data_IF_436124561782
#
_entry.id   IF_436124561782
#
_cell.length_a   1.000
_cell.length_b   1.000
_cell.length_c   1.000
_cell.angle_alpha   90.00
_cell.angle_beta   90.00
_cell.angle_gamma   90.00
#
_symmetry.space_group_name_H-M   'P 1'
#
loop_
_entity.id
_entity.type
_entity.pdbx_description
1 polymer ?
#
# COMPACT_ATOMS: atom_id res chain seq x y z
N UNK A 1 23.33 6.71 -34.98
CA UNK A 1 21.44 6.50 -34.06
C UNK A 1 21.49 7.88 -33.04
N UNK A 2 21.16 8.97 -33.39
CA UNK A 2 20.45 9.80 -32.65
C UNK A 2 20.03 9.65 -31.40
N UNK A 3 21.14 9.86 -30.31
CA UNK A 3 20.85 9.53 -28.65
C UNK A 3 19.33 10.70 -28.47
N UNK A 4 18.39 9.39 -28.56
CA UNK A 4 16.77 10.35 -27.77
C UNK A 4 16.90 10.51 -26.66
N UNK A 5 17.10 11.74 -26.29
CA UNK A 5 17.22 12.86 -24.84
C UNK A 5 15.74 12.48 -24.07
N UNK A 6 15.59 11.18 -23.36
CA UNK A 6 14.33 11.23 -22.54
C UNK A 6 14.70 12.22 -21.48
N UNK A 7 13.38 13.44 -21.79
CA UNK A 7 13.25 13.78 -20.36
C UNK A 7 12.57 13.06 -18.89
N UNK A 8 13.28 12.64 -18.07
CA UNK A 8 12.49 12.19 -16.87
C UNK A 8 11.81 13.45 -16.36
N UNK A 9 10.85 13.38 -15.33
CA UNK A 9 10.52 13.83 -14.34
C UNK A 9 10.58 13.52 -12.90
N UNK A 10 10.90 13.98 -11.93
CA UNK A 10 10.94 14.32 -10.22
C UNK A 10 10.15 14.41 -9.61
N UNK A 11 9.45 13.96 -8.85
CA UNK A 11 8.26 13.91 -8.25
C UNK A 11 8.67 13.23 -6.59
N UNK A 12 8.99 13.54 -5.38
CA UNK A 12 9.66 13.40 -4.60
C UNK A 12 9.33 14.35 -2.93
N UNK A 13 8.98 13.95 -1.98
CA UNK A 13 8.54 14.36 -0.90
C UNK A 13 9.47 15.61 -0.61
N UNK A 14 10.67 15.35 -0.33
CA UNK A 14 11.24 16.60 0.06
C UNK A 14 11.70 17.39 -1.26
N UNK A 15 11.16 17.48 -2.62
CA UNK A 15 11.32 18.67 -3.14
C UNK A 15 9.76 18.51 -4.14
N UNK A 16 8.48 18.45 -3.09
CA UNK A 16 7.54 18.37 -3.59
C UNK A 16 6.70 19.66 -3.86
N UNK A 17 6.20 20.07 -4.90
CA UNK A 17 5.70 21.52 -5.17
C UNK A 17 4.37 21.20 -5.45
N UNK A 18 3.25 21.58 -4.96
CA UNK A 18 2.14 21.35 -5.15
C UNK A 18 1.12 21.86 -6.65
N UNK A 19 2.21 22.76 -7.28
CA UNK A 19 2.18 23.07 -8.51
C UNK A 19 2.32 22.48 -9.75
N UNK A 20 3.28 21.35 -9.29
CA UNK A 20 3.44 20.72 -10.55
C UNK A 20 2.78 18.58 -9.91
N UNK A 21 1.74 18.79 -10.19
CA UNK A 21 1.48 17.50 -9.98
C UNK A 21 1.93 16.17 -10.85
N UNK A 22 1.64 15.06 -10.49
CA UNK A 22 2.07 13.88 -11.28
C UNK A 22 1.61 14.02 -12.82
N UNK A 23 2.06 14.01 -13.79
CA UNK A 23 1.61 13.80 -15.04
C UNK A 23 1.78 12.25 -15.97
N UNK A 24 1.57 12.34 -16.61
CA UNK A 24 1.07 11.50 -17.79
C UNK A 24 3.14 11.01 -18.56
N UNK A 25 3.67 12.40 -18.30
CA UNK A 25 5.71 11.91 -18.01
C UNK A 25 6.46 10.72 -17.81
N UNK A 26 7.13 10.18 -18.01
CA UNK A 26 7.80 9.07 -17.89
C UNK A 26 8.45 9.85 -16.31
N UNK A 27 7.91 9.47 -15.28
CA UNK A 27 8.68 10.62 -13.74
C UNK A 27 9.01 9.30 -12.70
N UNK A 28 10.00 9.79 -11.94
CA UNK A 28 11.17 9.18 -10.93
C UNK A 28 9.77 9.35 -9.71
N UNK A 29 9.29 8.82 -9.00
CA UNK A 29 8.15 8.93 -7.97
C UNK A 29 9.28 8.14 -6.35
N UNK A 30 9.80 9.07 -5.67
CA UNK A 30 10.67 8.68 -4.51
C UNK A 30 10.33 9.68 -3.12
N UNK A 31 10.43 8.47 -2.44
CA UNK A 31 10.11 8.92 -0.79
C UNK A 31 11.57 8.52 -0.51
N UNK A 32 12.52 9.29 -0.02
CA UNK A 32 13.80 9.06 0.32
C UNK A 32 13.91 7.89 2.02
N UNK A 33 12.84 8.21 3.08
CA UNK A 33 12.97 8.08 3.91
C UNK A 33 11.47 7.73 4.84
N UNK A 34 10.59 6.53 3.96
CA UNK A 34 8.95 6.33 4.30
C UNK A 34 8.93 5.60 5.84
N UNK A 35 8.83 6.46 6.64
CA UNK A 35 8.14 5.94 8.30
C UNK A 35 9.36 6.78 8.86
N UNK A 36 8.95 8.07 8.54
CA UNK A 36 10.30 9.26 9.31
C UNK A 36 10.12 9.22 10.96
N UNK A 37 8.70 9.04 10.94
CA UNK A 37 8.96 8.82 13.10
C UNK A 37 9.53 7.64 13.23
N UNK A 38 9.18 6.00 12.91
CA UNK A 38 10.43 5.38 12.82
C UNK A 38 11.10 5.15 13.05
N UNK A 39 12.33 6.19 12.08
CA UNK A 39 13.68 5.92 11.52
C UNK A 39 14.34 6.75 12.71
N UNK A 40 13.41 8.20 13.16
CA UNK A 40 13.84 9.17 14.06
C UNK A 40 13.74 8.24 15.39
N UNK A 41 13.03 7.66 16.23
CA UNK A 41 12.58 6.55 17.30
C UNK A 41 13.82 5.35 17.30
N UNK A 42 14.61 4.89 15.51
CA UNK A 42 14.95 3.87 15.51
C UNK A 42 14.12 2.47 15.75
N UNK A 43 12.80 2.22 15.54
CA UNK A 43 12.07 1.18 15.00
C UNK A 43 12.45 0.72 13.36
N UNK A 44 12.84 -0.46 13.65
CA UNK A 44 12.78 -1.06 12.18
C UNK A 44 12.18 -1.52 11.27
N UNK A 45 11.68 -0.29 10.73
CA UNK A 45 10.39 -0.23 9.67
C UNK A 45 10.60 0.87 9.27
N UNK A 46 11.42 1.06 8.82
CA UNK A 46 11.40 2.33 7.86
C UNK A 46 12.18 2.13 6.63
N UNK A 47 11.93 2.92 5.28
CA UNK A 47 13.24 2.27 4.08
C UNK A 47 12.93 3.53 3.07
N UNK A 48 13.97 3.09 1.87
CA UNK A 48 13.61 4.11 1.09
C UNK A 48 12.81 3.14 -0.35
N UNK A 49 11.83 4.49 -1.03
CA UNK A 49 10.82 3.94 -1.66
C UNK A 49 11.58 4.27 -3.00
N UNK A 50 11.44 3.75 -3.99
CA UNK A 50 12.00 4.16 -5.80
C UNK A 50 10.93 4.03 -6.40
N UNK A 51 10.07 4.60 -6.97
CA UNK A 51 8.90 4.30 -7.51
C UNK A 51 9.46 4.77 -9.63
N UNK A 52 8.66 4.63 -10.48
CA UNK A 52 8.71 4.51 -11.55
C UNK A 52 7.26 4.65 -12.42
N UNK A 53 7.22 5.75 -13.00
CA UNK A 53 5.36 5.96 -13.51
C UNK A 53 5.49 6.23 -14.63
N UNK A 54 4.87 5.75 -15.72
CA UNK A 54 4.42 6.23 -17.20
C UNK A 54 2.97 6.18 -17.32
N UNK A 55 2.54 7.39 -17.78
CA UNK A 55 1.09 7.48 -18.25
C UNK A 55 0.39 7.45 -16.51
N UNK A 56 0.93 8.08 -15.53
CA UNK A 56 0.83 8.14 -14.50
C UNK A 56 0.62 6.57 -13.51
N UNK A 57 1.03 5.42 -14.27
CA UNK A 57 0.85 3.93 -13.69
C UNK A 57 2.39 3.87 -13.55
N UNK A 58 2.34 3.02 -11.78
CA UNK A 58 3.71 2.36 -11.73
C UNK A 58 4.12 1.59 -12.82
N UNK A 59 5.17 1.04 -12.85
CA UNK A 59 6.04 0.90 -13.73
C UNK A 59 7.22 0.00 -13.04
N UNK A 60 7.69 0.39 -12.26
CA UNK A 60 8.99 -0.05 -11.58
C UNK A 60 8.88 0.17 -10.02
N UNK A 61 8.92 -0.34 -9.29
CA UNK A 61 9.18 -0.41 -7.72
C UNK A 61 10.63 -0.87 -6.87
N UNK A 62 11.32 -0.50 -6.11
CA UNK A 62 12.02 -0.68 -5.64
C UNK A 62 12.49 -0.24 -4.21
N UNK A 63 11.47 -0.80 -2.94
CA UNK A 63 11.70 -0.69 -1.45
C UNK A 63 12.65 -1.29 -1.07
N UNK A 64 14.05 -0.36 0.13
CA UNK A 64 14.61 -0.78 0.72
C UNK A 64 14.76 -0.58 2.10
N UNK A 65 14.52 -1.69 2.79
CA UNK A 65 14.76 -1.04 4.58
C UNK A 65 16.51 -2.12 5.06
N UNK A 66 16.78 -0.86 5.28
CA UNK A 66 17.85 -0.51 5.42
C UNK A 66 18.51 -1.31 6.77
N UNK A 67 17.50 -1.32 7.84
CA UNK A 67 17.49 -1.92 9.37
C UNK A 67 17.99 -3.33 9.43
N UNK A 68 17.34 -4.22 8.23
CA UNK A 68 17.09 -5.67 8.19
C UNK A 68 18.14 -5.83 7.02
N UNK A 69 18.19 -5.31 6.35
CA UNK A 69 18.79 -5.53 4.99
C UNK A 69 17.76 -6.07 3.85
N UNK A 70 16.89 -5.70 3.46
CA UNK A 70 15.84 -6.22 2.58
C UNK A 70 15.33 -5.40 1.85
N UNK A 71 15.34 -6.27 0.35
CA UNK A 71 15.26 -5.23 -0.77
C UNK A 71 13.89 -5.78 -1.65
N UNK A 72 13.00 -5.27 -1.37
CA UNK A 72 11.73 -5.72 -2.65
C UNK A 72 11.82 -4.64 -4.03
N UNK A 73 11.84 -5.29 -5.21
CA UNK A 73 11.90 -4.86 -6.27
C UNK A 73 10.77 -5.36 -7.29
N UNK A 74 10.37 -4.59 -8.30
CA UNK A 74 9.55 -5.11 -9.51
C UNK A 74 9.48 -4.28 -10.63
N UNK A 75 9.22 -5.17 -12.07
CA UNK A 75 9.18 -4.40 -12.60
C UNK A 75 7.94 -5.00 -13.26
N UNK A 76 6.56 -4.29 -14.12
CA UNK A 76 5.36 -4.61 -14.45
C UNK A 76 5.55 -5.54 -15.50
N UNK A 77 5.03 -6.70 -15.67
CA UNK A 77 5.36 -7.53 -16.55
C UNK A 77 6.17 -9.17 -15.72
N UNK A 78 7.34 -8.47 -15.10
CA UNK A 78 8.63 -9.16 -14.78
C UNK A 78 8.24 -10.21 -13.35
N UNK A 79 7.27 -9.77 -12.54
CA UNK A 79 6.91 -10.20 -11.30
C UNK A 79 7.49 -9.25 -9.80
N UNK A 80 7.50 -9.83 -8.93
CA UNK A 80 8.58 -9.35 -7.42
C UNK A 80 8.71 -10.08 -7.01
N UNK A 81 10.20 -9.64 -6.51
CA UNK A 81 11.30 -10.50 -6.13
C UNK A 81 11.45 -9.66 -4.57
N UNK A 82 11.56 -10.75 -3.53
CA UNK A 82 12.44 -10.39 -2.48
C UNK A 82 14.52 -10.75 -2.38
N UNK A 83 15.36 -9.75 -2.14
CA UNK A 83 16.86 -9.71 -2.29
C UNK A 83 16.78 -10.38 -3.82
N UNK A 84 16.25 -9.88 -4.82
CA UNK A 84 16.47 -10.04 -6.30
C UNK A 84 16.46 -11.35 -6.71
N UNK A 85 16.27 -12.22 -5.84
CA UNK A 85 16.56 -13.70 -6.26
C UNK A 85 15.00 -14.25 -5.70
N UNK A 86 14.29 -13.90 -4.89
CA UNK A 86 13.16 -14.92 -4.37
C UNK A 86 12.12 -14.16 -4.46
N UNK A 87 11.17 -14.92 -5.12
CA UNK A 87 10.32 -14.76 -6.03
C UNK A 87 9.11 -14.28 -4.75
N UNK A 88 8.46 -13.31 -4.90
CA UNK A 88 7.25 -12.74 -4.35
C UNK A 88 6.01 -13.71 -4.50
N UNK A 89 4.30 -14.19 -4.01
CA UNK A 89 4.14 -13.82 -2.42
C UNK A 89 5.74 -15.12 -1.73
N UNK A 90 5.96 -14.79 -0.62
CA UNK A 90 6.87 -15.76 -0.26
C UNK A 90 5.73 -16.63 1.06
N UNK A 91 4.89 -16.22 1.97
CA UNK A 91 4.06 -16.92 2.46
C UNK A 91 3.41 -18.22 1.79
N UNK A 92 3.45 -19.28 2.61
CA UNK A 92 2.29 -20.22 1.82
C UNK A 92 0.96 -19.69 1.98
N UNK A 93 0.30 -19.27 2.87
CA UNK A 93 -0.62 -18.71 3.16
C UNK A 93 -1.44 -17.85 2.11
N UNK A 94 -0.11 -17.22 0.75
CA UNK A 94 -0.79 -16.74 -0.26
C UNK A 94 -1.25 -17.31 -1.47
N UNK A 95 -0.88 -18.60 -0.95
CA UNK A 95 -1.86 -20.15 -1.80
C UNK A 95 -2.88 -20.92 -1.43
N UNK A 96 -3.27 -19.39 -0.24
CA UNK A 96 -4.96 -19.98 -0.42
C UNK A 96 -6.08 -19.15 -0.59
N UNK A 97 -7.31 -19.11 -0.78
CA UNK A 97 -7.94 -17.90 -0.94
C UNK A 97 -7.79 -17.08 0.24
N UNK A 98 -8.65 -15.49 -0.07
CA UNK A 98 -8.53 -15.47 1.46
C UNK A 98 -10.23 -15.45 1.57
N UNK A 99 -10.49 -15.89 3.13
CA UNK A 99 -11.55 -16.00 3.24
C UNK A 99 -12.23 -15.30 4.95
N UNK A 100 -12.32 -14.06 4.45
CA UNK A 100 -12.86 -13.01 5.10
C UNK A 100 -12.43 -12.50 6.08
N UNK A 101 -12.78 -11.47 7.01
CA UNK A 101 -11.64 -10.19 7.77
C UNK A 101 -11.57 -11.46 9.08
N UNK A 102 -12.53 -12.23 9.34
CA UNK A 102 -12.24 -12.66 10.96
C UNK A 102 -11.19 -13.80 10.63
N UNK A 103 -10.81 -13.52 9.60
CA UNK A 103 -9.32 -14.52 9.47
C UNK A 103 -8.03 -13.70 8.78
N UNK A 104 -8.69 -12.63 8.56
CA UNK A 104 -7.51 -11.40 8.49
C UNK A 104 -6.70 -10.98 9.44
N UNK A 105 -5.20 -11.10 8.82
CA UNK A 105 -4.21 -9.99 9.77
C UNK A 105 -4.02 -8.63 8.62
N UNK A 106 -4.61 -8.00 9.27
CA UNK A 106 -4.96 -6.29 8.35
C UNK A 106 -3.64 -5.05 8.86
N UNK A 107 -3.34 -4.29 7.73
CA UNK A 107 -2.66 -3.35 8.37
C UNK A 107 -3.46 -2.25 8.52
N UNK A 108 -3.61 -1.21 9.24
CA UNK A 108 -4.96 0.06 9.56
C UNK A 108 -3.93 1.25 10.05
N UNK A 109 -3.57 2.27 9.29
CA UNK A 109 -2.61 3.40 10.08
C UNK A 109 -3.54 4.53 10.11
N UNK A 110 -2.65 5.09 11.42
CA UNK A 110 -3.63 6.46 11.71
C UNK A 110 -3.44 7.58 10.50
N UNK A 111 -2.51 8.10 10.00
CA UNK A 111 -2.31 9.31 9.64
C UNK A 111 -1.39 9.93 10.48
N UNK A 112 -1.59 10.98 9.84
CA UNK A 112 -1.19 12.59 10.52
C UNK A 112 -2.20 13.14 11.35
N UNK A 113 -3.31 13.04 10.75
CA UNK A 113 -4.55 14.04 11.44
C UNK A 113 -5.10 13.35 12.50
N UNK A 114 -5.49 14.55 13.47
CA UNK A 114 -5.73 14.00 14.66
C UNK A 114 -7.34 14.45 15.61
N UNK A 115 -7.63 15.03 13.99
CA UNK A 115 -9.24 15.98 14.15
C UNK A 115 -9.84 15.88 12.96
N UNK A 116 -11.14 16.16 12.91
CA UNK A 116 -12.00 16.40 11.49
C UNK A 116 -12.37 14.81 11.00
N UNK A 117 -12.87 15.05 9.55
CA UNK A 117 -13.80 13.81 9.17
C UNK A 117 -12.55 12.52 8.92
N UNK A 118 -11.79 12.98 8.36
CA UNK A 118 -10.76 11.49 8.66
C UNK A 118 -10.32 10.67 9.94
N UNK A 119 -10.00 11.94 10.78
CA UNK A 119 -9.91 11.09 12.20
C UNK A 119 -10.93 10.33 12.76
N UNK A 120 -12.27 10.97 12.87
CA UNK A 120 -13.08 10.36 13.09
C UNK A 120 -13.16 8.50 12.24
N UNK A 121 -13.14 8.93 10.86
CA UNK A 121 -13.58 7.69 9.75
C UNK A 121 -12.90 6.60 10.47
N UNK A 122 -11.87 6.80 11.17
CA UNK A 122 -10.23 5.96 11.10
C UNK A 122 -10.78 5.52 11.95
N UNK A 123 -10.67 6.09 13.29
CA UNK A 123 -10.98 5.81 14.82
C UNK A 123 -12.65 4.97 14.90
N UNK A 124 -13.50 5.07 13.85
CA UNK A 124 -14.71 4.37 13.76
C UNK A 124 -14.53 3.10 13.46
N UNK A 125 -13.95 2.92 12.28
CA UNK A 125 -13.59 2.01 11.15
C UNK A 125 -12.74 1.06 11.83
N UNK A 126 -11.83 1.64 12.87
CA UNK A 126 -10.97 0.72 13.87
C UNK A 126 -12.02 -0.17 14.88
N UNK A 127 -12.96 0.83 15.41
CA UNK A 127 -13.61 0.28 16.83
C UNK A 127 -14.29 -0.99 15.86
N UNK A 128 -15.13 -0.57 15.09
CA UNK A 128 -15.79 -1.67 13.93
C UNK A 128 -15.13 -2.90 13.68
N UNK A 129 -13.81 -2.86 13.50
CA UNK A 129 -12.47 -4.04 12.91
C UNK A 129 -12.53 -4.97 13.95
N UNK A 130 -12.46 -4.05 15.49
CA UNK A 130 -12.12 -4.89 16.45
C UNK A 130 -13.29 -5.51 17.20
N UNK A 131 -14.39 -5.08 16.54
CA UNK A 131 -15.65 -5.39 17.82
C UNK A 131 -16.14 -7.03 16.87
N UNK A 132 -17.09 -7.48 17.80
CA UNK A 132 -17.20 -9.20 17.65
C UNK A 132 -18.46 -9.05 16.73
N UNK A 133 -18.35 -10.11 15.79
CA UNK A 133 -19.98 -10.17 14.70
C UNK A 133 -21.22 -9.98 15.69
N UNK A 134 -21.57 -10.16 16.68
CA UNK A 134 -22.68 -10.37 17.55
C UNK A 134 -22.76 -9.31 17.74
N UNK A 135 -22.04 -8.07 18.09
CA UNK A 135 -21.97 -6.68 18.48
C UNK A 135 -21.74 -5.74 16.89
N UNK A 136 -22.10 -6.71 15.41
CA UNK A 136 -22.38 -5.98 14.06
C UNK A 136 -20.75 -5.69 13.83
N UNK A 137 -19.08 -5.77 14.65
CA UNK A 137 -18.24 -5.85 14.52
C UNK A 137 -17.59 -6.91 13.10
N UNK A 138 -16.42 -6.49 12.84
CA UNK A 138 -15.87 -7.45 11.96
C UNK A 138 -14.99 -8.79 12.35
N UNK A 139 -14.86 -8.58 13.69
CA UNK A 139 -14.30 -9.35 14.67
C UNK A 139 -12.86 -9.68 13.94
N UNK A 140 -11.86 -8.58 13.23
CA UNK A 140 -10.91 -9.36 12.87
C UNK A 140 -9.91 -9.89 13.06
N UNK A 141 -8.92 -10.59 12.61
CA UNK A 141 -7.97 -11.71 13.40
C UNK A 141 -7.07 -10.65 14.10
N UNK A 142 -6.56 -9.95 13.70
CA UNK A 142 -5.49 -8.90 14.30
C UNK A 142 -5.15 -7.76 13.36
N UNK A 143 -4.73 -6.56 14.00
CA UNK A 143 -4.60 -5.31 13.65
C UNK A 143 -2.87 -5.00 13.59
N UNK A 144 -2.44 -4.03 12.83
CA UNK A 144 -0.90 -3.63 13.21
C UNK A 144 -1.40 -2.36 12.20
N UNK A 145 -0.48 -1.38 12.94
CA UNK A 145 -0.08 0.40 12.89
C UNK A 145 1.27 0.63 12.76
N UNK A 146 1.94 0.18 12.06
CA UNK A 146 3.15 -0.15 11.23
C UNK A 146 4.06 1.12 11.10
N UNK A 147 3.22 2.36 10.50
CA UNK A 147 3.76 3.32 9.90
C UNK A 147 4.56 3.69 8.92
N UNK A 148 4.61 2.72 8.09
CA UNK A 148 5.34 2.92 6.12
C UNK A 148 4.70 2.24 5.85
N UNK A 149 4.10 3.11 4.59
CA UNK A 149 2.92 2.86 3.14
C UNK A 149 3.67 1.41 3.06
N UNK A 150 5.11 2.13 2.16
CA UNK A 150 5.97 1.46 1.37
C UNK A 150 5.85 -0.09 1.85
N UNK A 151 6.41 0.01 2.95
CA UNK A 151 6.85 -1.20 3.57
C UNK A 151 5.34 -2.20 4.12
N UNK A 152 4.08 -1.58 4.62
CA UNK A 152 2.70 -2.22 4.78
C UNK A 152 2.69 -2.60 3.12
N UNK A 153 2.42 -2.02 1.62
CA UNK A 153 2.34 -2.82 0.84
C UNK A 153 3.45 -4.14 0.46
N UNK A 154 4.21 -3.64 0.75
CA UNK A 154 5.66 -5.11 0.61
C UNK A 154 5.34 -6.04 1.62
N UNK A 155 4.62 -5.80 3.05
CA UNK A 155 4.00 -7.19 3.69
C UNK A 155 3.00 -7.57 3.24
N UNK A 156 1.82 -7.32 2.77
CA UNK A 156 0.93 -7.60 1.24
C UNK A 156 1.62 -8.04 0.20
N UNK A 157 2.10 -7.47 -0.66
CA UNK A 157 3.08 -8.50 -1.24
C UNK A 157 3.58 -9.85 -0.82
N UNK A 158 4.23 -10.15 -0.10
CA UNK A 158 5.22 -11.02 0.89
C UNK A 158 3.36 -11.78 1.57
N UNK A 159 2.41 -11.54 1.38
CA UNK A 159 1.35 -12.59 2.29
C UNK A 159 1.49 -12.33 3.56
N UNK A 160 2.17 -11.60 4.51
CA UNK A 160 2.13 -11.18 5.80
C UNK A 160 1.54 -10.61 6.20
N UNK A 161 0.85 -9.46 5.35
CA UNK A 161 -0.82 -8.97 5.54
C UNK A 161 -1.10 -9.79 4.61
N UNK A 162 -2.88 -10.08 4.88
CA UNK A 162 -4.00 -10.24 4.10
C UNK A 162 -4.65 -9.04 3.48
N UNK A 163 -4.26 -7.84 4.42
CA UNK A 163 -5.11 -6.37 3.65
C UNK A 163 -4.47 -5.31 4.17
N UNK A 164 -4.22 -4.26 3.42
CA UNK A 164 -3.84 -3.05 4.18
C UNK A 164 -4.67 -1.42 4.21
N UNK A 165 -4.87 -0.89 5.13
CA UNK A 165 -6.17 0.37 4.34
C UNK A 165 -5.16 1.72 5.53
N UNK A 166 -4.92 3.05 4.27
CA UNK A 166 -4.24 4.26 5.18
C UNK A 166 -5.45 4.68 3.67
N UNK A 167 -5.70 6.05 4.44
CA UNK A 167 -5.45 7.27 3.90
C UNK A 167 -4.54 8.49 4.07
N UNK A 168 -4.31 9.42 3.07
CA UNK A 168 -3.44 10.43 3.56
C UNK A 168 -2.10 10.23 3.10
N UNK A 169 -1.99 9.41 2.68
CA UNK A 169 -0.39 8.77 1.85
C UNK A 169 -0.05 9.31 0.60
N UNK A 170 0.86 9.77 -0.17
CA UNK A 170 1.53 10.49 -1.04
C UNK A 170 1.53 9.42 -2.12
N UNK A 171 1.91 9.95 -3.32
CA UNK A 171 2.13 9.40 -4.32
C UNK A 171 3.27 8.45 -3.91
N UNK A 172 4.65 8.68 -3.51
CA UNK A 172 6.23 8.26 -3.22
C UNK A 172 5.77 7.55 -2.10
N UNK A 173 5.22 7.39 -1.53
CA UNK A 173 4.80 6.43 -0.34
C UNK A 173 4.25 4.95 -1.04
N UNK A 174 3.77 5.19 -2.60
CA UNK A 174 2.69 4.20 -3.00
C UNK A 174 3.06 3.30 -4.01
N UNK A 175 4.22 4.24 -4.74
CA UNK A 175 4.42 4.18 -5.79
C UNK A 175 4.44 2.95 -6.28
N UNK A 176 5.94 2.65 -5.72
CA UNK A 176 7.44 1.65 -5.67
C UNK A 176 6.03 -0.04 -5.17
N UNK A 177 5.91 0.33 -3.74
CA UNK A 177 4.94 -0.93 -3.01
C UNK A 177 3.22 -1.03 -4.17
N UNK A 178 3.25 -0.05 -4.83
CA UNK A 178 2.24 -0.47 -6.19
C UNK A 178 2.74 -1.57 -6.79
N UNK A 179 3.70 -1.77 -7.24
CA UNK A 179 4.15 -2.23 -8.51
C UNK A 179 4.52 -3.56 -7.81
N UNK A 180 5.81 -3.36 -6.82
CA UNK A 180 5.57 -5.12 -5.97
C UNK A 180 4.32 -5.26 -5.87
N UNK A 181 3.42 -5.25 -4.86
CA UNK A 181 2.00 -5.97 -4.69
C UNK A 181 1.46 -6.23 -6.33
N UNK A 182 1.24 -5.75 -7.25
CA UNK A 182 0.37 -6.13 -8.11
C UNK A 182 1.02 -7.10 -9.30
N UNK A 183 2.53 -7.48 -9.02
CA UNK A 183 3.46 -8.02 -9.87
C UNK A 183 3.87 -9.38 -8.68
N UNK A 184 3.33 -9.55 -7.76
CA UNK A 184 2.87 -10.49 -6.35
C UNK A 184 1.40 -11.12 -6.62
N UNK A 185 0.60 -10.52 -7.34
CA UNK A 185 -0.69 -11.27 -7.51
C UNK A 185 -1.91 -10.53 -6.40
N UNK A 186 -1.89 -9.46 -5.93
CA UNK A 186 -2.18 -8.36 -4.93
C UNK A 186 -3.13 -7.74 -5.74
N UNK A 187 -4.20 -6.84 -5.51
CA UNK A 187 -4.85 -6.24 -5.69
C UNK A 187 -4.49 -4.92 -4.88
N UNK A 188 -4.97 -3.36 -5.45
CA UNK A 188 -5.10 -2.62 -5.22
C UNK A 188 -6.15 -1.69 -5.65
N UNK A 189 -7.20 -0.71 -4.47
CA UNK A 189 -8.56 -0.06 -5.06
C UNK A 189 -8.28 0.84 -4.57
N UNK A 190 -9.45 1.88 -4.25
CA UNK A 190 -9.70 3.58 -3.49
C UNK A 190 -9.89 3.06 -2.08
N UNK A 191 -9.54 3.29 -1.27
CA UNK A 191 -9.44 3.29 0.53
C UNK A 191 -11.69 3.56 0.63
N UNK A 192 -12.10 4.15 -0.04
CA UNK A 192 -13.37 4.35 0.36
C UNK A 192 -14.41 3.65 -0.80
N UNK A 193 -15.08 3.20 -0.10
CA UNK A 193 -16.15 2.06 -0.13
C UNK A 193 -16.92 2.69 -1.94
N UNK A 194 -16.75 0.87 -2.60
CA UNK A 194 -17.76 1.51 -4.22
C UNK A 194 -16.78 1.94 -5.38
N UNK A 195 -15.30 2.51 -4.94
CA UNK A 195 -14.33 2.77 -5.99
C UNK A 195 -13.22 1.85 -6.07
N UNK A 196 -13.66 1.18 -7.34
CA UNK A 196 -12.30 0.06 -7.38
C UNK A 196 -11.37 0.55 -8.50
N UNK A 197 -11.17 1.72 -8.79
CA UNK A 197 -9.98 1.80 -9.06
C UNK A 197 -9.59 3.55 -8.71
N UNK A 198 -8.30 3.20 -7.95
CA UNK A 198 -7.25 3.82 -7.36
C UNK A 198 -6.72 4.68 -8.38
N UNK A 199 -5.93 5.55 -8.29
CA UNK A 199 -4.92 6.48 -8.69
C UNK A 199 -3.85 6.42 -7.93
N UNK A 200 -1.94 6.47 -8.04
CA UNK A 200 -1.51 6.34 -7.71
C UNK A 200 -1.16 7.88 -6.90
N UNK A 201 -1.79 8.77 -7.18
CA UNK A 201 -2.20 10.28 -6.17
C UNK A 201 -3.17 10.13 -5.86
N UNK A 202 -3.95 9.16 -5.78
CA UNK A 202 -5.76 9.49 -5.02
C UNK A 202 -5.77 9.70 -3.62
N UNK A 203 -4.28 9.04 -3.17
CA UNK A 203 -4.15 9.34 -1.40
C UNK A 203 -4.77 8.18 -0.77
N UNK A 204 -6.05 7.42 -1.11
CA UNK A 204 -6.59 6.52 -0.35
C UNK A 204 -6.56 5.24 -0.86
N UNK A 205 -5.89 4.26 0.01
CA UNK A 205 -5.51 2.92 -0.85
C UNK A 205 -6.19 1.94 0.37
N UNK A 206 -7.01 0.80 -0.29
CA UNK A 206 -6.90 -0.49 0.17
C UNK A 206 -6.46 -1.32 -0.72
N UNK A 207 -5.26 -2.37 -0.16
CA UNK A 207 -4.59 -3.55 -0.83
C UNK A 207 -5.33 -4.51 -0.03
N UNK A 208 -5.12 -5.62 -0.80
CA UNK A 208 -5.18 -7.21 -0.48
C UNK A 208 -4.12 -7.85 -1.21
N UNK A 209 -3.54 -8.73 -0.57
CA UNK A 209 -2.43 -9.93 -0.78
C UNK A 209 -3.11 -10.90 -2.05
N UNK A 210 -2.26 -11.25 -2.89
CA UNK A 210 -2.28 -12.15 -4.00
C UNK A 210 -2.87 -13.56 -3.70
N UNK A 211 -3.59 -14.30 -4.25
CA UNK A 211 -4.45 -15.54 -3.58
C UNK A 211 -4.46 -16.30 -5.06
N UNK A 212 -4.72 -17.15 -5.35
CA UNK A 212 -4.97 -18.00 -6.65
C UNK A 212 -6.29 -17.96 -7.26
N UNK A 213 -6.23 -17.36 -8.80
CA UNK A 213 -7.05 -17.18 -9.33
C UNK A 213 -7.89 -15.90 -8.56
N UNK A 214 -7.12 -15.10 -7.62
CA UNK A 214 -7.10 -14.40 -7.25
C UNK A 214 -9.03 -14.39 -6.52
N UNK A 215 -9.21 -15.71 -5.98
CA UNK A 215 -10.08 -16.29 -5.58
C UNK A 215 -9.96 -15.45 -3.79
N UNK A 216 -11.08 -14.89 -3.08
CA UNK A 216 -11.69 -14.26 -1.98
C UNK A 216 -11.07 -12.94 -2.05
N UNK A 217 -10.50 -11.90 -3.03
CA UNK A 217 -9.73 -10.85 -2.88
C UNK A 217 -11.08 -9.60 -3.39
N UNK A 218 -12.02 -9.80 -3.76
CA UNK A 218 -12.96 -8.65 -3.89
C UNK A 218 -14.08 -9.01 -3.00
N UNK A 219 -14.25 -10.31 -2.62
CA UNK A 219 -15.15 -10.20 -1.29
C UNK A 219 -14.48 -10.00 0.19
N UNK A 220 -13.54 -10.01 0.06
CA UNK A 220 -12.26 -9.26 1.18
C UNK A 220 -12.63 -8.01 1.24
N UNK A 221 -12.60 -6.96 0.12
CA UNK A 221 -12.54 -5.68 -0.29
C UNK A 221 -13.70 -5.46 -0.32
N UNK A 222 -14.95 -5.48 -0.56
CA UNK A 222 -16.03 -5.71 -0.51
C UNK A 222 -16.90 -5.88 1.38
N UNK A 223 -16.53 -6.64 1.59
CA UNK A 223 -16.52 -7.17 3.55
C UNK A 223 -15.56 -5.92 4.07
N UNK A 224 -14.54 -5.39 3.80
CA UNK A 224 -14.18 -4.33 4.51
C UNK A 224 -14.59 -3.10 4.34
N UNK A 225 -14.68 -2.68 3.20
CA UNK A 225 -15.90 -1.36 2.67
C UNK A 225 -16.95 -1.38 3.51
N UNK A 226 -17.58 -2.51 3.90
CA UNK A 226 -18.86 -2.74 4.84
C UNK A 226 -18.79 -2.22 6.24
N UNK A 227 -18.03 -2.02 6.31
CA UNK A 227 -17.27 -1.83 7.93
C UNK A 227 -16.73 -0.60 8.25
N UNK A 228 -16.45 0.16 7.20
CA UNK A 228 -16.03 1.86 7.08
C UNK A 228 -16.86 2.57 7.47
N UNK A 229 -16.65 3.45 8.62
CA UNK A 229 -17.77 4.31 9.33
C UNK A 229 -17.37 5.65 8.98
N UNK A 230 -17.61 6.22 7.48
CA UNK A 230 -17.67 6.88 6.95
C UNK A 230 -16.75 7.00 5.44
N UNK A 231 -16.31 8.44 4.93
CA UNK A 231 -15.36 8.75 4.09
C UNK A 231 -14.53 9.49 4.33
N UNK A 232 -13.48 9.02 3.57
CA UNK A 232 -12.46 9.68 3.44
C UNK A 232 -11.66 10.60 2.75
N UNK A 233 -11.41 12.04 3.06
CA UNK A 233 -11.04 12.89 1.94
C UNK A 233 -10.34 13.24 1.91
N UNK A 234 -9.03 14.01 0.81
CA UNK A 234 -7.79 14.10 1.05
C UNK A 234 -7.68 14.61 -0.58
#
# INVERSE_FOLDING_TARGET
EELTVHHYRFHGEETYDPASPLTDAPTFVVDPIDGTVNFVHGFPYACISLGFAIDRKPVVGVVYNPFNNTLYSAIRGEGAYLNRNTKLPLNARSLEPLNGLENALIGVEWGSERAGNNWVTKVRTFEKLGKTNGDGGAMVRSMRSMGSAALNLCAVACGNLDLYWEGGCWAWDVCAGWVILTEAGGTIVDGNPGNWEATVDGRKYLAVRGSPNQAGQKELIEEFWGHIQGHLEY
#
